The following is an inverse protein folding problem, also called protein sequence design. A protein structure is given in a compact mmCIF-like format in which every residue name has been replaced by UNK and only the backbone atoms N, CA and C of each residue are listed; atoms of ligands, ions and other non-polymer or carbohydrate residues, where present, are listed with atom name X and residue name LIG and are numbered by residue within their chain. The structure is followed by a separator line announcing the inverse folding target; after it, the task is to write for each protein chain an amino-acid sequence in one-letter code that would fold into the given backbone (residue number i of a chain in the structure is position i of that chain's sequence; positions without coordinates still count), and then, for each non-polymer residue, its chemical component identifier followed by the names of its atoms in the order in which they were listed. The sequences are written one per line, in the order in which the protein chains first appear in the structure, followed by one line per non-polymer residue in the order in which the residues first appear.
data_IF_700048701762
#
_entry.id   IF_700048701762
#
_cell.length_a   1.000
_cell.length_b   1.000
_cell.length_c   1.000
_cell.angle_alpha   90.00
_cell.angle_beta   90.00
_cell.angle_gamma   90.00
#
_symmetry.space_group_name_H-M   'P 1'
#
loop_
_entity.id
_entity.type
_entity.pdbx_description
1 polymer ?
#
# COMPACT_ATOMS: atom_id res chain seq x y z
N UNK A 1 -11.90 -33.02 -2.49
CA UNK A 1 -12.43 -31.59 -2.76
C UNK A 1 -11.60 -30.68 -2.60
N UNK A 2 -12.18 -29.63 -3.28
CA UNK A 2 -10.23 -28.61 -3.55
C UNK A 2 -10.13 -28.26 -2.95
N UNK A 3 -8.99 -28.20 -2.65
CA UNK A 3 -7.67 -26.97 -2.46
C UNK A 3 -8.05 -25.59 -2.91
N UNK A 4 -8.34 -24.69 -2.12
CA UNK A 4 -8.24 -23.25 -1.97
C UNK A 4 -7.02 -22.60 -0.47
N UNK A 5 -5.91 -22.01 -1.03
CA UNK A 5 -5.13 -21.88 -0.29
C UNK A 5 -5.61 -20.21 0.95
N UNK A 6 -5.52 -20.27 2.11
CA UNK A 6 -6.04 -19.08 2.91
C UNK A 6 -5.52 -18.02 2.57
N UNK A 7 -4.29 -17.55 1.47
CA UNK A 7 -3.24 -16.67 2.12
C UNK A 7 -3.40 -15.87 0.83
N UNK A 8 -4.43 -15.72 -0.17
CA UNK A 8 -4.80 -14.51 -1.02
C UNK A 8 -5.92 -13.87 -1.00
N UNK A 9 -7.07 -14.15 0.02
CA UNK A 9 -7.77 -13.86 -0.07
C UNK A 9 -8.00 -12.52 1.21
N UNK A 10 -7.69 -11.24 0.87
CA UNK A 10 -7.71 -10.05 1.41
C UNK A 10 -9.21 -9.25 1.08
N UNK A 11 -10.12 -9.52 0.98
CA UNK A 11 -11.88 -9.29 1.44
C UNK A 11 -12.22 -9.32 3.34
N UNK A 12 -11.58 -10.63 3.67
CA UNK A 12 -12.16 -10.18 5.06
C UNK A 12 -11.45 -9.12 6.18
N UNK A 13 -10.52 -9.17 5.99
CA UNK A 13 -8.97 -8.16 6.70
C UNK A 13 -9.73 -6.42 6.38
N UNK A 14 -10.19 -6.01 5.20
CA UNK A 14 -10.52 -5.33 4.73
C UNK A 14 -11.95 -4.37 5.65
N UNK A 15 -12.71 -5.84 4.71
CA UNK A 15 -14.66 -5.85 5.82
C UNK A 15 -14.48 -5.79 6.98
N UNK A 16 -13.96 -6.66 7.63
CA UNK A 16 -13.77 -6.42 9.27
C UNK A 16 -12.67 -5.57 10.03
N UNK A 17 -12.27 -4.73 8.89
CA UNK A 17 -11.77 -3.28 10.11
C UNK A 17 -12.72 -2.23 9.77
N UNK A 18 -13.41 -2.39 8.73
CA UNK A 18 -14.89 -1.44 8.48
C UNK A 18 -16.04 -1.71 9.30
N UNK A 19 -15.90 -3.14 9.76
CA UNK A 19 -16.51 -3.78 10.53
C UNK A 19 -18.09 -4.19 9.96
N UNK A 20 -17.49 -4.15 8.49
CA UNK A 20 -18.81 -4.49 7.31
C UNK A 20 -18.58 -6.24 7.18
N UNK A 21 -18.43 -7.12 7.52
CA UNK A 21 -17.87 -8.60 7.58
C UNK A 21 -19.37 -8.89 7.25
N UNK A 22 -20.43 -8.57 6.98
CA UNK A 22 -22.09 -9.19 6.66
C UNK A 22 -22.00 -8.53 5.45
N UNK A 23 -20.92 -7.70 4.45
CA UNK A 23 -21.19 -7.54 3.40
C UNK A 23 -20.78 -8.38 2.48
N UNK A 24 -19.72 -9.20 2.79
CA UNK A 24 -18.79 -9.77 2.26
C UNK A 24 -19.24 -11.08 1.07
N UNK A 25 -20.42 -11.13 1.12
CA UNK A 25 -21.40 -12.54 0.57
C UNK A 25 -21.95 -11.82 -0.89
N UNK A 26 -21.56 -10.07 -0.28
CA UNK A 26 -22.21 -9.35 -1.93
C UNK A 26 -20.86 -9.34 -2.87
N UNK A 27 -20.09 -9.42 -2.71
CA UNK A 27 -18.54 -9.52 -2.78
C UNK A 27 -18.25 -10.73 -3.48
N UNK A 28 -18.51 -11.61 -2.85
CA UNK A 28 -17.58 -12.72 -3.31
C UNK A 28 -18.92 -13.37 -4.48
N UNK A 29 -20.34 -13.22 -4.19
CA UNK A 29 -21.52 -13.41 -4.82
C UNK A 29 -20.85 -13.37 -6.83
N UNK A 30 -19.73 -11.69 -6.53
CA UNK A 30 -19.86 -11.25 -7.82
C UNK A 30 -18.28 -11.86 -8.34
N UNK A 31 -17.41 -12.87 -7.59
CA UNK A 31 -16.31 -12.88 -7.57
C UNK A 31 -15.50 -11.69 -7.46
N UNK A 32 -16.18 -11.13 -6.63
CA UNK A 32 -15.14 -10.08 -6.01
C UNK A 32 -14.37 -10.18 -5.41
N UNK A 33 -13.41 -10.76 -5.03
CA UNK A 33 -11.98 -11.39 -4.16
C UNK A 33 -10.94 -10.60 -3.96
N UNK A 34 -10.49 -9.86 -4.76
CA UNK A 34 -9.76 -8.33 -4.34
C UNK A 34 -9.85 -7.11 -4.29
N UNK A 35 -9.41 -6.48 -3.36
CA UNK A 35 -9.34 -4.99 -2.98
C UNK A 35 -9.42 -4.24 -4.32
N UNK A 36 -8.52 -4.55 -5.25
CA UNK A 36 -7.89 -3.95 -6.43
C UNK A 36 -9.17 -3.75 -7.41
N UNK A 37 -9.98 -4.61 -7.43
CA UNK A 37 -11.35 -5.05 -8.25
C UNK A 37 -12.44 -3.58 -8.00
N UNK A 38 -12.62 -3.43 -6.76
CA UNK A 38 -12.94 -2.61 -6.46
C UNK A 38 -12.79 -0.86 -5.73
N UNK A 39 -11.30 -0.79 -6.16
CA UNK A 39 -10.93 0.14 -5.69
C UNK A 39 -11.36 1.15 -6.52
N UNK A 40 -11.95 1.09 -7.61
CA UNK A 40 -12.82 2.47 -8.81
C UNK A 40 -14.25 2.92 -8.24
N UNK A 41 -14.72 1.84 -7.54
CA UNK A 41 -16.48 1.85 -7.41
C UNK A 41 -16.58 3.03 -6.80
N UNK A 42 -18.02 3.51 -7.33
CA UNK A 42 -18.30 4.43 -6.46
C UNK A 42 -19.51 3.95 -5.80
N UNK A 43 -20.44 4.97 -5.31
CA UNK A 43 -21.82 5.03 -4.17
C UNK A 43 -22.48 3.87 -5.46
N UNK A 44 -22.89 3.98 -6.54
CA UNK A 44 -23.78 4.01 -7.54
C UNK A 44 -23.76 1.97 -7.55
N UNK A 45 -22.16 1.73 -8.10
CA UNK A 45 -21.84 0.51 -8.29
C UNK A 45 -21.66 -0.09 -6.89
N UNK A 46 -21.42 -0.04 -5.93
CA UNK A 46 -22.38 -0.63 -4.11
C UNK A 46 -23.83 -0.67 -4.30
N UNK A 47 -24.17 0.31 -4.65
CA UNK A 47 -25.71 0.05 -5.17
C UNK A 47 -26.34 -0.98 -5.93
N UNK A 48 -25.69 -1.20 -6.83
CA UNK A 48 -26.03 -2.07 -7.52
C UNK A 48 -25.16 -3.67 -7.17
N UNK A 49 -24.76 -3.91 -6.21
CA UNK A 49 -23.69 -4.99 -5.55
C UNK A 49 -25.71 -4.84 -4.55
N UNK A 50 -26.44 -4.50 -4.18
CA UNK A 50 -27.38 -4.90 -3.16
C UNK A 50 -26.77 -4.30 -1.69
N UNK A 51 -25.82 -3.91 -1.48
CA UNK A 51 -25.14 -3.47 -0.17
C UNK A 51 -26.34 -2.73 0.23
N UNK A 52 -26.63 -2.56 1.83
CA UNK A 52 -27.58 -1.57 2.18
C UNK A 52 -26.73 -0.51 2.78
N UNK A 53 -27.54 0.49 2.53
CA UNK A 53 -27.38 1.80 2.64
C UNK A 53 -26.35 2.47 3.82
N UNK A 54 -26.94 2.24 4.78
CA UNK A 54 -25.90 1.96 6.24
C UNK A 54 -24.20 1.58 5.68
N UNK A 55 -23.92 1.27 5.13
CA UNK A 55 -22.57 0.35 5.02
C UNK A 55 -22.00 0.68 3.41
N UNK A 56 -22.74 1.34 2.33
CA UNK A 56 -22.21 1.66 1.37
C UNK A 56 -21.04 2.75 1.98
N UNK A 57 -22.01 4.04 2.33
CA UNK A 57 -20.72 4.88 2.75
C UNK A 57 -19.42 4.62 3.49
N UNK A 58 -19.50 3.82 4.38
CA UNK A 58 -18.38 3.56 4.96
C UNK A 58 -17.51 2.76 3.73
N UNK A 59 -18.19 1.75 3.76
CA UNK A 59 -17.00 0.78 2.50
C UNK A 59 -16.63 1.61 0.96
N UNK A 60 -17.58 2.81 0.85
CA UNK A 60 -16.67 3.64 0.09
C UNK A 60 -15.73 4.32 0.32
N UNK A 61 -15.52 5.24 1.66
CA UNK A 61 -14.57 5.76 2.52
C UNK A 61 -13.11 5.19 2.78
N UNK A 62 -14.00 3.86 2.89
CA UNK A 62 -12.66 2.62 3.09
C UNK A 62 -12.00 2.63 1.50
N UNK A 63 -12.49 2.53 0.74
CA UNK A 63 -11.93 2.22 -0.65
C UNK A 63 -10.98 3.45 -1.02
N UNK A 64 -11.47 4.88 -0.50
CA UNK A 64 -11.01 5.99 -0.93
C UNK A 64 -9.13 6.03 -0.16
N UNK A 65 -9.50 5.86 1.41
CA UNK A 65 -8.33 6.20 2.19
C UNK A 65 -7.79 5.09 1.65
N UNK A 66 -7.75 3.99 1.24
CA UNK A 66 -6.85 2.59 0.64
C UNK A 66 -6.45 3.34 -0.60
N UNK A 67 -6.68 3.68 -1.32
CA UNK A 67 -6.11 4.16 -2.55
C UNK A 67 -5.32 5.54 -2.05
N UNK A 68 -5.84 6.39 -1.36
CA UNK A 68 -4.63 7.66 -0.81
C UNK A 68 -3.48 6.86 -0.19
N UNK A 69 -4.08 5.72 0.72
CA UNK A 69 -2.68 5.01 0.98
C UNK A 69 -1.51 4.75 0.04
N UNK A 70 -2.25 3.79 -0.96
CA UNK A 70 -1.22 3.79 -2.04
C UNK A 70 -0.40 4.84 -2.58
N UNK A 71 -1.15 5.45 -3.19
CA UNK A 71 -0.60 7.18 -3.48
C UNK A 71 0.81 7.69 -2.68
N UNK A 72 0.61 7.50 -1.28
CA UNK A 72 1.63 7.85 -0.32
C UNK A 72 2.86 6.94 -0.68
N UNK A 73 2.93 5.66 -1.26
CA UNK A 73 3.96 4.97 -0.72
C UNK A 73 5.42 6.22 -1.86
N UNK A 74 6.31 6.75 -1.41
CA UNK A 74 7.21 7.36 -2.09
C UNK A 74 7.33 6.35 -2.80
N UNK A 75 7.91 7.06 -4.23
CA UNK A 75 8.16 5.91 -5.30
C UNK A 75 8.95 4.99 -5.12
N UNK A 76 9.42 4.14 -5.16
CA UNK A 76 10.37 3.29 -5.66
C UNK A 76 11.63 3.85 -5.83
N UNK A 77 12.40 4.59 -4.97
CA UNK A 77 13.67 5.42 -5.34
C UNK A 77 14.05 4.81 -6.62
N UNK A 78 13.82 4.89 -8.45
CA UNK A 78 14.89 4.67 -9.19
C UNK A 78 15.70 4.76 -8.89
N UNK A 79 17.17 3.81 -8.57
CA UNK A 79 18.55 4.64 -8.37
C UNK A 79 18.80 5.45 -10.12
N UNK A 80 18.36 6.34 -10.45
CA UNK A 80 18.70 7.07 -11.17
C UNK A 80 20.02 7.37 -10.78
N UNK A 81 20.94 6.57 -10.68
CA UNK A 81 22.52 7.38 -11.08
C UNK A 81 22.90 8.72 -11.83
N UNK A 82 22.04 9.56 -11.37
CA UNK A 82 22.61 10.66 -11.52
C UNK A 82 23.88 10.78 -11.41
N UNK A 83 24.78 10.71 -11.53
CA UNK A 83 25.91 11.25 -11.62
C UNK A 83 25.69 12.91 -11.75
N UNK A 84 25.48 13.80 -10.98
CA UNK A 84 25.00 14.94 -11.26
C UNK A 84 25.88 15.94 -9.69
N UNK A 85 27.15 15.53 -9.81
CA UNK A 85 27.96 17.04 -9.37
C UNK A 85 27.19 18.50 -9.43
N UNK A 86 27.27 19.35 -8.40
CA UNK A 86 26.66 20.77 -8.26
C UNK A 86 25.41 20.62 -8.23
N UNK A 87 24.82 21.83 -6.67
CA UNK A 87 25.21 23.09 -6.64
C UNK A 87 26.12 23.09 -5.07
N UNK A 88 27.43 24.36 -5.13
CA UNK A 88 27.41 25.11 -4.39
C UNK A 88 26.28 26.24 -4.51
N UNK A 89 25.68 26.73 -3.50
CA UNK A 89 25.45 28.17 -3.79
C UNK A 89 25.03 28.72 -2.30
N UNK A 90 25.70 29.85 -1.63
CA UNK A 90 26.02 30.32 -0.75
C UNK A 90 24.63 30.47 -0.22
N UNK A 91 24.16 30.93 1.08
CA UNK A 91 23.35 31.44 2.53
C UNK A 91 24.43 32.29 3.12
N UNK A 92 23.79 33.15 2.58
CA UNK A 92 24.77 34.40 3.97
C UNK A 92 25.03 34.15 4.81
N UNK A 93 25.95 34.92 5.32
CA UNK A 93 26.38 34.90 6.64
C UNK A 93 25.87 36.47 7.21
N UNK A 94 24.72 36.16 8.35
CA UNK A 94 24.58 37.06 9.51
C UNK A 94 23.76 36.24 10.77
N UNK A 95 24.55 35.91 12.03
CA UNK A 95 24.55 36.31 13.48
C UNK A 95 23.16 35.11 13.85
N UNK A 96 23.53 33.79 14.04
CA UNK A 96 23.20 33.66 15.43
C UNK A 96 23.88 32.29 15.88
N UNK A 97 24.98 32.14 16.62
CA UNK A 97 25.65 30.69 17.26
C UNK A 97 26.08 29.98 16.29
N UNK A 98 26.82 29.47 15.81
CA UNK A 98 27.70 28.56 15.13
C UNK A 98 27.74 26.99 16.29
N UNK A 99 26.29 26.61 15.98
CA UNK A 99 26.18 24.68 16.69
C UNK A 99 27.24 23.73 15.93
N UNK A 100 28.17 24.06 16.08
CA UNK A 100 28.82 22.87 15.85
C UNK A 100 28.26 21.61 15.93
N UNK A 101 27.63 20.48 15.07
CA UNK A 101 27.38 19.49 15.31
C UNK A 101 27.94 18.11 15.06
N UNK A 102 28.56 17.60 15.84
CA UNK A 102 29.42 16.43 15.82
C UNK A 102 28.49 15.30 15.21
N UNK A 103 28.51 14.85 14.10
CA UNK A 103 27.37 13.83 13.50
C UNK A 103 28.18 12.74 13.60
N UNK A 104 27.66 11.95 13.85
CA UNK A 104 27.72 10.21 13.80
C UNK A 104 27.23 9.47 12.74
N UNK A 105 27.71 9.01 11.75
CA UNK A 105 27.09 8.13 11.05
C UNK A 105 26.96 6.64 11.33
N UNK A 106 25.61 5.87 11.61
CA UNK A 106 26.06 4.33 11.75
C UNK A 106 25.07 3.82 10.30
N UNK A 107 26.02 2.98 9.63
CA UNK A 107 25.08 2.37 8.48
C UNK A 107 24.85 0.90 8.58
N UNK A 108 23.78 0.57 8.67
CA UNK A 108 23.50 -0.57 8.20
C UNK A 108 23.25 -1.58 7.60
N UNK A 109 24.40 -3.15 7.48
CA UNK A 109 23.85 -3.65 6.08
C UNK A 109 23.23 -4.93 6.82
N UNK A 110 22.11 -4.98 6.04
CA UNK A 110 21.24 -6.58 6.24
C UNK A 110 21.17 -7.16 4.17
N UNK A 111 21.64 -8.56 5.20
CA UNK A 111 21.87 -9.03 3.86
C UNK A 111 20.67 -10.20 3.68
N UNK A 112 19.78 -10.90 2.33
CA UNK A 112 18.88 -11.52 2.36
C UNK A 112 19.18 -12.18 1.25
N UNK A 113 19.16 -13.34 1.40
CA UNK A 113 19.49 -15.00 0.78
C UNK A 113 18.43 -15.53 -0.23
N UNK A 114 18.59 -15.47 -1.09
CA UNK A 114 17.63 -16.21 -2.04
C UNK A 114 17.69 -17.84 -1.89
N UNK A 115 16.53 -18.45 -1.92
CA UNK A 115 16.57 -19.98 -1.59
C UNK A 115 16.94 -20.28 -2.95
N UNK A 116 17.75 -21.28 -3.49
CA UNK A 116 18.22 -21.92 -4.91
C UNK A 116 16.90 -22.70 -5.43
N UNK A 117 17.01 -22.04 -6.49
CA UNK A 117 15.32 -22.43 -7.39
C UNK A 117 16.00 -24.25 -7.35
N UNK A 118 15.13 -25.15 -6.46
CA UNK A 118 15.27 -26.30 -6.68
C UNK A 118 14.98 -27.14 -8.26
N UNK A 119 15.76 -27.78 -8.92
CA UNK A 119 15.52 -28.18 -10.11
C UNK A 119 13.89 -28.64 -10.59
N UNK A 120 13.44 -27.95 -11.41
CA UNK A 120 11.90 -28.24 -11.67
C UNK A 120 12.05 -29.69 -12.65
N UNK A 121 12.50 -30.21 -12.08
CA UNK A 121 12.84 -31.64 -12.86
C UNK A 121 11.13 -32.27 -13.61
N UNK A 122 11.69 -31.74 -15.04
CA UNK A 122 11.29 -32.45 -15.95
C UNK A 122 11.70 -32.43 -17.63
#
# INVERSE_FOLDING_TARGET
MSALSPAHVLQPHFLLRLGCAACLDYFTAQGLTNIYQIENYNLEDLSRLKIPQEFQHVIWKGIMEHRQSMEFSPPPHILRTSGGASTVSVGSSEARGERVIDAVRFTLRQTISFPPRDDCLH
#
